data_IF_174688869467
#
_entry.id   IF_174688869467
#
_cell.length_a   1.000
_cell.length_b   1.000
_cell.length_c   1.000
_cell.angle_alpha   90.00
_cell.angle_beta   90.00
_cell.angle_gamma   90.00
#
_symmetry.space_group_name_H-M   'P 1'
#
loop_
_entity.id
_entity.type
_entity.pdbx_description
1 polymer ?
#
# COMPACT_ATOMS: atom_id res chain seq x y z
N UNK A 1 -3.73 3.69 1.13
CA UNK A 1 -4.43 3.76 2.40
C UNK A 1 -3.97 2.73 3.83
N UNK A 2 -3.69 2.79 4.54
CA UNK A 2 -3.88 1.78 5.76
C UNK A 2 -5.03 1.96 6.68
N UNK A 3 -6.19 1.79 6.61
CA UNK A 3 -7.18 2.54 7.76
C UNK A 3 -7.43 3.51 7.13
N UNK A 4 -7.53 4.74 7.99
CA UNK A 4 -7.65 6.42 7.57
C UNK A 4 -6.75 6.80 7.44
N UNK A 5 -5.43 6.23 7.06
CA UNK A 5 -4.09 7.42 7.37
C UNK A 5 -3.70 6.78 5.55
N UNK A 6 -3.54 7.78 5.18
CA UNK A 6 -2.33 8.01 3.63
C UNK A 6 -1.38 7.05 4.28
N UNK A 7 -0.84 6.63 3.43
CA UNK A 7 0.84 5.63 3.39
C UNK A 7 1.23 6.74 3.09
N UNK A 8 2.20 7.61 3.73
CA UNK A 8 2.79 8.33 3.22
C UNK A 8 4.25 7.57 3.51
N UNK A 9 5.06 7.65 2.45
CA UNK A 9 5.71 6.68 1.88
C UNK A 9 7.45 6.87 2.25
N UNK A 10 7.50 7.65 3.72
CA UNK A 10 8.63 7.85 4.19
C UNK A 10 9.29 7.48 5.51
N UNK A 11 8.13 7.10 6.24
CA UNK A 11 8.81 6.87 7.45
C UNK A 11 9.28 5.69 8.13
N UNK A 12 9.33 4.82 7.53
CA UNK A 12 9.65 3.28 7.70
C UNK A 12 10.83 2.95 6.66
N UNK A 13 11.12 4.00 5.69
CA UNK A 13 12.14 3.40 4.81
C UNK A 13 12.10 2.14 4.11
N UNK A 14 11.03 2.02 2.67
CA UNK A 14 11.29 0.66 1.86
C UNK A 14 9.42 0.08 1.99
N UNK A 15 8.87 1.20 1.86
CA UNK A 15 7.46 1.17 0.97
C UNK A 15 7.85 1.98 -0.03
N UNK A 16 7.40 1.63 -1.40
CA UNK A 16 6.91 2.91 -2.02
C UNK A 16 5.45 2.10 -2.72
N UNK A 17 4.73 3.07 -3.39
CA UNK A 17 3.74 2.80 -4.56
C UNK A 17 4.19 3.17 -5.90
N UNK A 18 4.06 2.21 -6.57
CA UNK A 18 4.26 2.86 -8.08
C UNK A 18 3.34 3.18 -8.84
N UNK A 19 2.52 4.08 -9.59
CA UNK A 19 1.64 4.24 -10.57
C UNK A 19 1.80 3.82 -11.88
N UNK A 20 1.44 2.90 -12.39
CA UNK A 20 1.61 2.93 -14.47
C UNK A 20 0.30 3.45 -14.49
N UNK A 21 0.47 4.61 -15.36
CA UNK A 21 -0.58 5.51 -15.49
C UNK A 21 -0.81 4.46 -17.30
N UNK A 22 -0.43 4.06 -17.97
CA UNK A 22 -0.88 3.15 -19.12
C UNK A 22 -1.57 1.87 -18.88
N UNK A 23 -1.44 1.37 -17.95
CA UNK A 23 -2.01 0.33 -17.37
C UNK A 23 -3.07 0.68 -16.15
N UNK A 24 -3.50 1.92 -15.66
CA UNK A 24 -4.26 2.68 -14.59
C UNK A 24 -3.66 1.79 -13.73
N UNK A 25 -2.80 1.31 -12.87
CA UNK A 25 -1.95 0.20 -11.88
C UNK A 25 -1.29 0.73 -11.17
N UNK A 26 -2.01 0.75 -10.03
CA UNK A 26 -0.94 1.08 -8.31
C UNK A 26 -0.54 -0.13 -8.27
N UNK A 27 0.54 0.22 -7.60
CA UNK A 27 1.47 -1.01 -7.06
C UNK A 27 2.09 -0.73 -5.82
N UNK A 28 2.04 -1.13 -5.07
CA UNK A 28 2.35 -1.06 -3.52
C UNK A 28 3.73 -2.36 -3.47
N UNK A 29 4.96 -1.80 -2.81
CA UNK A 29 6.09 -2.67 -2.65
C UNK A 29 6.59 -1.72 -1.28
N UNK A 30 6.61 -3.13 -0.90
CA UNK A 30 7.06 -3.34 0.75
C UNK A 30 8.38 -3.84 1.07
N UNK A 31 10.00 -3.48 0.93
CA UNK A 31 10.96 -4.44 1.19
C UNK A 31 11.60 -4.21 2.84
N UNK A 32 11.84 -5.52 2.71
CA UNK A 32 12.14 -5.69 3.99
C UNK A 32 11.14 -5.91 5.36
N UNK A 33 10.42 -6.66 4.57
CA UNK A 33 8.69 -6.45 5.35
C UNK A 33 9.22 -6.73 6.86
N UNK A 34 8.05 -6.47 7.57
CA UNK A 34 8.56 -6.53 9.21
C UNK A 34 7.00 -7.02 9.85
N UNK A 35 7.02 -7.53 10.64
CA UNK A 35 5.29 -7.78 11.00
C UNK A 35 4.66 -6.86 11.65
N UNK A 36 5.19 -5.74 12.17
CA UNK A 36 4.62 -4.15 12.26
C UNK A 36 3.72 -3.82 10.83
N UNK A 37 4.48 -4.11 9.45
CA UNK A 37 3.44 -3.88 8.07
C UNK A 37 2.65 -5.06 7.40
N UNK A 38 2.24 -5.74 8.77
CA UNK A 38 0.81 -6.11 8.48
C UNK A 38 -0.15 -4.87 8.77
N UNK A 39 -1.72 -5.46 7.98
CA UNK A 39 -2.64 -4.43 8.01
C UNK A 39 -3.56 -4.20 7.03
N UNK A 40 -4.22 -3.91 7.00
CA UNK A 40 -5.49 -3.68 5.84
C UNK A 40 -4.84 -2.06 4.92
N UNK A 41 -4.15 -2.70 3.85
CA UNK A 41 -3.50 -1.69 2.96
C UNK A 41 -5.23 -1.50 1.63
N UNK A 42 -5.30 -0.30 1.59
CA UNK A 42 -6.75 0.07 0.49
C UNK A 42 -5.97 0.73 -0.60
N UNK A 43 -6.14 0.63 -1.65
CA UNK A 43 -6.09 1.31 -3.07
C UNK A 43 -7.20 2.03 -3.23
N UNK A 44 -7.41 3.73 -3.33
CA UNK A 44 -8.68 4.20 -3.40
C UNK A 44 -7.94 5.47 -4.48
N UNK A 45 -8.53 5.21 -5.84
CA UNK A 45 -8.29 6.25 -6.96
C UNK A 45 -9.72 7.10 -6.57
N UNK A 46 -8.90 8.55 -7.70
CA UNK A 46 -10.02 9.05 -7.37
C UNK A 46 -11.39 9.03 -8.66
N UNK A 47 -11.06 8.24 -9.36
CA UNK A 47 -12.18 8.21 -10.69
C UNK A 47 -13.03 6.46 -10.77
N UNK A 48 -12.95 5.87 -9.52
CA UNK A 48 -12.97 4.33 -9.66
C UNK A 48 -13.12 3.91 -8.19
N UNK A 49 -13.32 2.82 -7.51
CA UNK A 49 -13.81 1.98 -6.63
C UNK A 49 -12.95 2.07 -5.78
N UNK A 50 -12.78 2.23 -4.46
CA UNK A 50 -12.12 1.75 -3.44
C UNK A 50 -11.74 -0.07 -3.42
N UNK A 51 -10.19 -0.72 -3.77
CA UNK A 51 -10.04 -1.67 -3.29
C UNK A 51 -9.00 -2.29 -1.53
N UNK A 52 -9.56 -3.38 -1.06
CA UNK A 52 -8.87 -3.43 0.40
C UNK A 52 -8.06 -4.81 0.21
N UNK A 53 -6.91 -5.14 0.82
CA UNK A 53 -6.30 -6.35 0.82
C UNK A 53 -5.88 -6.19 2.47
N UNK A 54 -6.17 -7.48 3.25
CA UNK A 54 -5.39 -7.54 4.61
C UNK A 54 -4.46 -8.23 4.34
N UNK A 55 -2.92 -7.96 4.31
CA UNK A 55 -2.05 -8.28 4.27
C UNK A 55 -0.89 -8.75 5.55
N UNK A 56 -0.43 -9.71 6.12
CA UNK A 56 -0.20 -10.30 6.94
C UNK A 56 1.38 -10.95 6.40
N UNK A 57 2.13 -10.53 7.60
CA UNK A 57 4.15 -10.88 7.51
C UNK A 57 3.97 -11.47 8.78
N UNK A 58 4.58 -12.73 8.37
CA UNK A 58 4.80 -13.84 9.44
C UNK A 58 6.41 -13.93 9.34
N UNK A 59 7.15 -14.01 10.65
CA UNK A 59 8.17 -14.44 11.30
C UNK A 59 9.43 -16.06 10.64
#
# INVERSE_FOLDING_TARGET
YRGDHVINYSQRGGISVVTEKQTRTSRLLISRALPADSGNYTCAPSTAESASVLVHVLN
#
